data_IF_762140319455
#
_entry.id   IF_762140319455
#
_cell.length_a   1.000
_cell.length_b   1.000
_cell.length_c   1.000
_cell.angle_alpha   90.00
_cell.angle_beta   90.00
_cell.angle_gamma   90.00
#
_symmetry.space_group_name_H-M   'P 1'
#
loop_
_entity.id
_entity.type
_entity.pdbx_description
1 polymer ?
#
# COMPACT_ATOMS: atom_id res chain seq x y z
N UNK A 1 11.44 -21.56 13.81
CA UNK A 1 10.65 -20.22 14.02
C UNK A 1 10.71 -20.03 12.69
N UNK A 2 9.45 -19.40 12.26
CA UNK A 2 9.05 -18.65 10.93
C UNK A 2 9.42 -17.60 11.56
N UNK A 3 10.79 -16.68 10.61
CA UNK A 3 10.98 -15.61 10.90
C UNK A 3 10.38 -14.65 9.88
N UNK A 4 9.60 -14.00 10.62
CA UNK A 4 7.94 -13.04 10.19
C UNK A 4 7.59 -12.37 10.89
N UNK A 5 7.49 -10.89 10.65
CA UNK A 5 7.36 -9.90 10.90
C UNK A 5 6.20 -9.75 10.30
N UNK A 6 5.31 -8.95 11.28
CA UNK A 6 4.23 -8.24 11.13
C UNK A 6 4.00 -6.81 11.72
N UNK A 7 3.80 -6.07 11.14
CA UNK A 7 3.03 -4.51 11.67
C UNK A 7 1.86 -4.37 11.46
N UNK A 8 1.09 -3.17 11.58
CA UNK A 8 -0.08 -2.73 11.26
C UNK A 8 -0.24 -1.43 11.83
N UNK A 9 -1.38 -0.45 11.31
CA UNK A 9 -1.84 0.50 12.02
C UNK A 9 -2.78 1.25 10.97
N UNK A 10 -4.09 1.12 12.13
CA UNK A 10 -5.73 2.00 11.28
C UNK A 10 -5.54 3.32 11.67
N UNK A 11 -5.66 4.07 11.04
CA UNK A 11 -5.57 5.72 10.52
C UNK A 11 -6.97 5.89 10.26
N UNK A 12 -7.44 7.22 10.81
CA UNK A 12 -9.26 8.46 10.04
C UNK A 12 -8.91 8.47 8.41
N UNK A 13 -9.78 8.21 8.27
CA UNK A 13 -9.76 8.61 6.38
C UNK A 13 -9.59 9.95 6.23
N UNK A 14 -8.73 10.37 6.79
CA UNK A 14 -8.27 12.24 6.42
C UNK A 14 -7.21 11.89 5.16
N UNK A 15 -6.80 13.26 4.55
CA UNK A 15 -5.77 13.77 3.77
C UNK A 15 -4.67 13.75 4.71
N UNK A 16 -4.56 14.36 5.73
CA UNK A 16 -3.49 14.07 6.41
C UNK A 16 -2.53 12.81 6.77
N UNK A 17 -3.88 11.69 6.89
CA UNK A 17 -3.06 10.54 7.48
C UNK A 17 -2.52 10.01 5.89
N UNK A 18 -2.42 10.28 4.93
CA UNK A 18 -1.89 9.86 4.09
C UNK A 18 0.19 10.09 4.23
N UNK A 19 0.43 11.16 4.84
CA UNK A 19 1.23 11.68 5.67
C UNK A 19 1.77 10.26 6.52
N UNK A 20 1.34 10.30 7.33
CA UNK A 20 0.94 9.39 8.70
C UNK A 20 1.24 7.81 8.09
N UNK A 21 0.50 7.55 7.20
CA UNK A 21 0.68 5.99 6.59
C UNK A 21 2.42 5.78 6.16
N UNK A 22 2.32 6.66 5.23
CA UNK A 22 3.94 6.65 4.44
C UNK A 22 4.89 6.96 5.94
N UNK A 23 4.66 7.36 6.85
CA UNK A 23 5.78 7.60 7.97
C UNK A 23 5.98 6.25 8.87
N UNK A 24 4.79 5.85 8.91
CA UNK A 24 4.61 4.43 9.55
C UNK A 24 5.55 3.43 9.15
N UNK A 25 5.11 3.45 7.93
CA UNK A 25 5.16 2.23 6.56
C UNK A 25 6.87 2.35 6.67
N UNK A 26 7.68 3.56 6.41
CA UNK A 26 9.03 4.10 6.38
C UNK A 26 9.95 3.33 7.64
N UNK A 27 9.03 3.85 9.14
CA UNK A 27 9.84 3.41 10.22
C UNK A 27 9.95 1.97 10.43
N UNK A 28 9.07 1.35 9.81
CA UNK A 28 8.65 -0.28 10.16
C UNK A 28 9.63 -1.19 9.18
N UNK A 29 9.70 -0.63 7.93
CA UNK A 29 10.60 -1.31 7.28
C UNK A 29 12.14 -0.64 7.38
N UNK A 30 12.22 0.71 8.34
CA UNK A 30 14.22 0.79 8.88
C UNK A 30 14.28 -0.51 9.67
N UNK A 31 12.96 -0.25 10.69
CA UNK A 31 13.51 -1.48 11.75
C UNK A 31 13.77 -2.79 11.45
N UNK A 32 12.74 -3.25 9.87
CA UNK A 32 13.33 -4.64 9.32
C UNK A 32 14.05 -4.68 8.44
N UNK A 33 15.24 -3.42 8.70
CA UNK A 33 16.90 -3.18 8.52
C UNK A 33 16.27 -2.76 6.64
N UNK A 34 15.25 -1.91 6.19
CA UNK A 34 15.60 -1.45 5.13
C UNK A 34 16.44 -0.38 4.70
N UNK A 35 17.45 0.06 4.16
CA UNK A 35 18.05 1.00 3.71
C UNK A 35 16.75 2.45 3.24
N UNK A 36 16.66 3.29 4.26
CA UNK A 36 15.97 4.15 3.64
C UNK A 36 16.21 5.08 2.06
N UNK A 37 16.94 5.55 2.10
CA UNK A 37 18.05 6.07 0.65
C UNK A 37 18.30 5.30 -0.44
N UNK A 38 17.09 3.86 -0.61
CA UNK A 38 17.02 3.07 -1.91
C UNK A 38 15.92 3.03 -2.65
N UNK A 39 16.04 3.01 -3.87
CA UNK A 39 14.87 2.98 -5.31
C UNK A 39 13.96 2.15 -4.92
N UNK A 40 14.09 0.87 -3.91
CA UNK A 40 12.92 0.10 -3.54
C UNK A 40 12.33 0.71 -2.50
N UNK A 41 12.68 1.57 -1.33
CA UNK A 41 12.32 1.98 -0.24
C UNK A 41 11.20 3.57 -0.57
N UNK A 42 11.95 3.96 -1.79
CA UNK A 42 11.24 4.84 -2.90
C UNK A 42 9.90 4.44 -3.55
N UNK A 43 10.00 3.48 -4.09
CA UNK A 43 9.16 2.59 -4.38
C UNK A 43 7.98 2.69 -3.65
N UNK A 44 8.11 1.85 -2.60
CA UNK A 44 7.01 1.31 -1.22
C UNK A 44 6.68 2.87 -0.51
N UNK A 45 7.12 4.10 -0.74
CA UNK A 45 6.79 4.93 -0.12
C UNK A 45 5.63 5.57 -1.45
N UNK A 46 6.07 5.78 -2.56
CA UNK A 46 5.29 5.57 -4.01
C UNK A 46 3.54 5.10 -3.30
N UNK A 47 3.65 3.79 -3.43
CA UNK A 47 2.37 2.55 -3.39
C UNK A 47 1.47 3.13 -2.33
N UNK A 48 2.48 3.26 -1.37
CA UNK A 48 1.67 3.64 0.33
C UNK A 48 0.79 4.82 -0.17
N UNK A 49 1.25 5.68 -0.80
CA UNK A 49 0.46 7.47 -0.73
C UNK A 49 -0.47 7.12 -1.40
N UNK A 50 -0.13 6.14 -2.67
CA UNK A 50 -1.45 6.40 -3.33
C UNK A 50 -2.56 5.08 -3.25
N UNK A 51 -2.46 4.09 -2.24
CA UNK A 51 -3.02 3.26 -1.58
C UNK A 51 -3.78 4.34 -0.47
N UNK A 52 -3.33 5.01 0.05
CA UNK A 52 -4.15 5.52 1.38
C UNK A 52 -4.22 6.88 0.63
N UNK A 53 -4.07 6.90 -0.75
CA UNK A 53 -4.67 8.59 -1.16
C UNK A 53 -6.47 7.95 -1.76
N UNK A 54 -6.12 6.46 -2.25
CA UNK A 54 -7.50 6.04 -2.75
C UNK A 54 -8.36 5.10 -1.44
N UNK A 55 -7.54 5.11 -0.63
CA UNK A 55 -8.65 5.06 0.85
C UNK A 55 -9.17 6.04 1.34
N UNK A 56 -8.87 7.27 1.32
CA UNK A 56 -9.19 8.20 1.95
C UNK A 56 -10.63 8.83 0.35
N UNK A 57 -10.13 9.04 -0.70
CA UNK A 57 -10.57 9.71 -1.66
C UNK A 57 -11.65 8.51 -2.22
N UNK A 58 -11.97 7.43 -2.51
CA UNK A 58 -12.79 6.89 -3.04
C UNK A 58 -13.72 6.09 -1.66
N UNK A 59 -13.09 6.29 -0.49
CA UNK A 59 -14.16 6.07 0.56
C UNK A 59 -15.56 7.24 0.59
N UNK A 60 -15.36 8.38 -0.22
CA UNK A 60 -16.99 9.22 0.34
C UNK A 60 -17.04 9.74 1.04
N UNK A 61 -16.80 9.48 2.28
CA UNK A 61 -16.34 9.48 3.73
C UNK A 61 -17.43 8.29 4.46
N UNK A 62 -17.77 7.29 3.69
CA UNK A 62 -18.14 5.75 4.06
C UNK A 62 -17.04 5.06 4.81
N UNK A 63 -16.20 5.30 4.97
CA UNK A 63 -15.17 4.44 5.81
C UNK A 63 -14.65 5.80 6.63
N UNK A 64 -14.57 5.42 7.77
CA UNK A 64 -14.26 6.56 8.27
C UNK A 64 -12.36 6.14 9.10
N UNK A 65 -12.27 5.16 8.70
CA UNK A 65 -10.66 4.39 8.78
C UNK A 65 -10.17 3.61 7.55
N UNK A 66 -8.44 3.78 7.59
CA UNK A 66 -8.32 2.69 7.20
C UNK A 66 -7.30 2.00 7.49
N UNK A 67 -6.77 0.91 7.31
CA UNK A 67 -5.54 0.03 7.88
C UNK A 67 -4.71 -0.25 7.13
N UNK A 68 -3.32 -0.05 7.31
CA UNK A 68 -2.06 -0.17 6.46
C UNK A 68 -1.56 -1.90 7.25
N UNK A 69 -1.21 -2.57 6.73
CA UNK A 69 -0.76 -3.98 6.97
C UNK A 69 0.10 -4.21 6.33
N UNK A 70 1.83 -4.34 6.89
CA UNK A 70 2.62 -5.10 6.27
C UNK A 70 3.14 -6.40 7.03
N UNK A 71 3.59 -7.53 6.33
CA UNK A 71 4.20 -8.50 6.40
C UNK A 71 5.40 -8.65 5.79
N UNK A 72 6.70 -9.15 6.72
CA UNK A 72 7.54 -9.62 5.85
C UNK A 72 7.49 -11.46 6.49
N UNK A 73 7.77 -12.15 5.11
CA UNK A 73 7.77 -13.45 5.43
C UNK A 73 9.01 -14.05 4.77
N UNK A 74 9.62 -14.40 5.66
CA UNK A 74 11.65 -14.84 5.48
C UNK A 74 12.32 -14.08 4.74
N UNK A 75 12.31 -12.75 5.33
CA UNK A 75 12.77 -11.67 5.33
C UNK A 75 13.58 -12.27 3.03
N UNK A 76 12.13 -12.82 2.67
CA UNK A 76 12.21 -13.08 0.82
C UNK A 76 10.92 -12.15 0.44
N UNK A 77 9.49 -12.07 0.59
CA UNK A 77 9.50 -11.53 0.58
C UNK A 77 8.23 -10.44 1.55
N UNK A 78 7.97 -8.42 1.21
CA UNK A 78 7.35 -7.92 1.87
C UNK A 78 5.68 -7.82 1.06
N UNK A 79 4.65 -8.07 2.13
CA UNK A 79 3.22 -7.86 1.71
C UNK A 79 2.70 -6.57 2.32
N UNK A 80 2.10 -5.62 1.51
CA UNK A 80 1.60 -4.51 1.83
C UNK A 80 0.59 -4.13 1.75
N UNK A 81 -0.54 -4.51 2.48
CA UNK A 81 -2.18 -4.42 2.44
C UNK A 81 -3.17 -2.96 2.66
N UNK A 82 -3.58 -2.56 2.03
CA UNK A 82 -4.43 -1.53 2.49
C UNK A 82 -5.99 -1.69 2.67
N UNK A 83 -6.68 -1.70 3.60
CA UNK A 83 -7.81 -2.25 3.87
C UNK A 83 -8.74 -0.76 4.33
N UNK A 84 -9.63 -0.48 3.39
CA UNK A 84 -10.76 0.30 3.42
C UNK A 84 -12.02 -0.60 3.82
N UNK A 85 -12.95 0.04 4.36
CA UNK A 85 -14.73 -0.64 4.64
C UNK A 85 -15.59 -0.09 3.03
N UNK A 86 -14.87 -0.06 1.85
CA UNK A 86 -15.76 0.40 0.87
C UNK A 86 -15.53 -0.62 0.15
N UNK A 87 -16.76 -1.17 -0.74
CA UNK A 87 -16.96 -2.64 -1.59
C UNK A 87 -16.34 -2.10 -2.51
N UNK A 88 -16.34 -0.89 -3.42
CA UNK A 88 -15.78 -0.61 -4.54
C UNK A 88 -14.77 -0.68 -4.88
N UNK A 89 -14.40 -1.31 -5.96
CA UNK A 89 -13.34 -2.30 -6.27
C UNK A 89 -12.22 -1.02 -7.02
N UNK A 90 -11.43 -1.16 -6.94
CA UNK A 90 -10.62 0.07 -7.58
C UNK A 90 -10.54 -0.16 -9.19
N UNK A 91 -12.04 0.52 -9.57
CA UNK A 91 -12.07 0.50 -10.90
C UNK A 91 -11.13 1.09 -11.92
N UNK A 92 -10.26 0.57 -13.07
CA UNK A 92 -9.81 1.23 -13.71
C UNK A 92 -10.48 1.84 -14.52
N UNK A 93 -10.18 3.57 -14.43
CA UNK A 93 -11.00 4.76 -14.90
C UNK A 93 -11.04 4.68 -16.33
N UNK A 94 -11.73 5.06 -17.25
CA UNK A 94 -11.28 4.95 -18.78
C UNK A 94 -10.33 6.03 -19.28
N UNK A 95 -9.43 6.07 -19.83
CA UNK A 95 -8.52 7.65 -20.46
C UNK A 95 -9.00 8.46 -20.05
N UNK A 96 -10.74 8.84 -20.80
CA UNK A 96 -11.19 10.32 -20.24
C UNK A 96 -10.73 10.68 -18.91
N UNK A 97 -10.81 10.08 -17.88
CA UNK A 97 -11.17 10.47 -16.62
C UNK A 97 -9.57 10.42 -15.62
N UNK A 98 -8.44 10.36 -16.85
CA UNK A 98 -7.10 10.21 -16.53
C UNK A 98 -6.45 11.36 -16.10
N UNK A 99 -7.31 12.48 -16.21
CA UNK A 99 -6.47 13.86 -15.92
C UNK A 99 -6.44 13.91 -14.30
N UNK A 100 -7.30 13.57 -13.72
CA UNK A 100 -6.92 13.44 -12.05
C UNK A 100 -6.98 12.60 -11.30
N UNK A 101 -7.82 11.53 -11.07
CA UNK A 101 -8.32 10.72 -10.32
C UNK A 101 -7.94 9.10 -10.77
N UNK A 102 -7.30 8.62 -11.76
CA UNK A 102 -6.97 7.07 -12.41
C UNK A 102 -5.33 6.75 -12.29
N UNK A 103 -4.70 8.22 -12.06
CA UNK A 103 -3.40 7.06 -12.33
C UNK A 103 -2.74 6.66 -10.86
N UNK A 104 -2.89 6.22 -9.80
CA UNK A 104 -2.39 5.74 -8.37
C UNK A 104 -2.81 4.20 -8.87
N UNK A 105 -3.64 3.89 -9.07
CA UNK A 105 -3.36 1.93 -9.79
C UNK A 105 -2.71 1.88 -11.03
N UNK A 106 -2.85 2.84 -12.07
CA UNK A 106 -0.79 2.65 -12.98
C UNK A 106 0.14 2.73 -11.98
N UNK A 107 0.41 3.69 -11.77
CA UNK A 107 1.85 3.71 -11.05
C UNK A 107 1.86 2.34 -10.07
N UNK A 108 1.01 2.32 -9.00
CA UNK A 108 1.09 1.10 -8.30
C UNK A 108 1.34 -0.65 -9.05
N UNK A 109 0.61 -0.46 -9.90
CA UNK A 109 0.90 -1.93 -11.08
C UNK A 109 1.88 -1.60 -11.58
N UNK A 110 2.89 -0.39 -12.15
CA UNK A 110 4.49 -0.40 -12.94
C UNK A 110 5.03 -0.94 -11.79
N UNK A 111 4.90 0.51 -10.65
CA UNK A 111 6.11 -0.04 -9.94
C UNK A 111 6.05 -1.75 -8.74
N UNK A 112 5.07 -1.77 -8.65
CA UNK A 112 5.09 -3.36 -8.31
C UNK A 112 5.81 -4.23 -9.54
N UNK A 113 5.37 -4.32 -10.90
CA UNK A 113 5.93 -5.19 -11.97
C UNK A 113 7.59 -4.91 -11.57
N UNK A 114 8.09 -3.60 -11.80
CA UNK A 114 9.38 -3.08 -11.95
C UNK A 114 10.00 -3.45 -10.92
N UNK A 115 9.31 -3.66 -9.92
CA UNK A 115 9.78 -4.37 -8.14
C UNK A 115 10.13 -6.06 -8.39
N UNK A 116 9.18 -6.90 -9.51
CA UNK A 116 9.06 -8.09 -9.64
C UNK A 116 7.81 -8.71 -8.74
N UNK A 117 7.02 -7.89 -8.47
CA UNK A 117 5.97 -7.73 -7.46
C UNK A 117 4.55 -7.98 -8.61
N UNK A 118 3.62 -8.10 -7.02
CA UNK A 118 1.81 -8.27 -7.90
C UNK A 118 1.37 -7.79 -6.51
N UNK A 119 0.03 -7.09 -7.61
CA UNK A 119 -1.17 -6.94 -6.99
C UNK A 119 -2.31 -7.32 -7.06
N UNK A 120 -3.04 -7.71 -5.79
CA UNK A 120 -4.08 -8.26 -5.23
C UNK A 120 -5.23 -8.15 -4.66
N UNK A 121 -6.48 -8.18 -5.05
CA UNK A 121 -7.38 -7.10 -3.98
C UNK A 121 -8.17 -7.93 -3.43
N UNK A 122 -8.60 -8.28 -2.05
CA UNK A 122 -9.23 -9.43 -1.55
C UNK A 122 -10.44 -8.69 -0.50
N UNK A 123 -12.17 -8.91 -0.88
CA UNK A 123 -13.27 -8.10 -0.18
C UNK A 123 -12.81 -8.94 1.19
N UNK A 124 -13.09 -8.13 2.16
CA UNK A 124 -13.06 -8.42 3.54
C UNK A 124 -14.98 -8.90 3.93
N UNK A 125 -15.24 -9.54 4.86
CA UNK A 125 -16.25 -10.03 5.60
C UNK A 125 -17.42 -8.99 5.56
N UNK A 126 -16.71 -8.03 6.23
CA UNK A 126 -17.86 -6.57 6.54
C UNK A 126 -17.85 -5.99 5.59
N UNK A 127 -17.65 -6.26 3.95
CA UNK A 127 -17.95 -5.83 2.61
C UNK A 127 -16.87 -4.56 2.54
N UNK A 128 -15.91 -4.11 2.77
CA UNK A 128 -15.09 -3.63 2.42
C UNK A 128 -13.80 -4.25 1.88
N UNK A 129 -12.43 -3.74 1.43
CA UNK A 129 -11.56 -4.53 0.61
C UNK A 129 -10.21 -3.89 0.94
N UNK A 130 -9.13 -5.23 0.62
CA UNK A 130 -7.86 -4.86 1.28
C UNK A 130 -7.38 -4.91 -0.44
N UNK A 131 -6.23 -3.72 -0.39
CA UNK A 131 -5.53 -3.56 -2.21
C UNK A 131 -4.03 -4.13 -0.97
N UNK A 132 -3.69 -5.44 -1.70
CA UNK A 132 -2.27 -5.99 -1.23
C UNK A 132 -0.89 -5.56 -2.69
N UNK A 133 -0.24 -5.75 -2.16
CA UNK A 133 1.21 -5.65 -2.71
C UNK A 133 2.46 -6.51 -2.44
N UNK A 134 2.58 -7.37 -2.79
CA UNK A 134 3.73 -8.07 -2.29
C UNK A 134 4.76 -8.13 -3.42
N UNK A 135 6.24 -7.49 -2.71
CA UNK A 135 7.40 -7.71 -3.37
C UNK A 135 8.01 -8.73 -2.73
N UNK A 136 9.13 -8.76 -3.70
CA UNK A 136 10.72 -9.38 -3.46
C UNK A 136 11.04 -8.50 -1.78
N UNK A 137 11.86 -8.61 -1.40
CA UNK A 137 12.29 -7.85 -0.14
C UNK A 137 13.98 -7.58 -0.72
N UNK A 138 14.01 -6.47 -0.85
CA UNK A 138 15.45 -6.50 -1.20
C UNK A 138 15.90 -5.62 -0.03
N UNK A 139 17.02 -5.81 0.66
CA UNK A 139 17.81 -4.53 1.59
C UNK A 139 18.94 -4.25 0.56
N UNK A 140 19.15 -4.84 -0.92
CA UNK A 140 20.66 -4.50 -1.72
C UNK A 140 20.27 -3.99 -2.71
N UNK A 141 20.18 -2.48 -3.23
CA UNK A 141 20.47 -2.00 -4.54
C UNK A 141 21.10 -0.44 -3.97
N UNK A 142 22.67 -0.86 -4.61
CA UNK A 142 23.17 0.35 -4.10
C UNK A 142 23.38 1.26 -5.98
#
# INVERSE_FOLDING_TARGET
MADHQEASVTLPSDPVSVSSARRYVANVLTEWGLAIDTEFADSIRLIVSELATNAVQHTFGQSPTFTVDLRLEREEQLHLGVTDSHPRWPRRLPAAVQQDNGRGMVIIRCLAKECGGRLTVTPTADGGKTVWIALPWSTLQS
#
